data_IF_081744044857
#
_entry.id   IF_081744044857
#
_cell.length_a   1.000
_cell.length_b   1.000
_cell.length_c   1.000
_cell.angle_alpha   90.00
_cell.angle_beta   90.00
_cell.angle_gamma   90.00
#
_symmetry.space_group_name_H-M   'P 1'
#
loop_
_entity.id
_entity.type
_entity.pdbx_description
1 polymer ?
#
# COMPACT_ATOMS: atom_id res chain seq x y z
N UNK A 1 -3.33 0.20 32.71
CA UNK A 1 -2.29 0.73 32.00
C UNK A 1 -1.81 -0.50 31.25
N UNK A 2 -2.30 -0.95 30.38
CA UNK A 2 -1.89 -1.72 28.85
C UNK A 2 -0.65 -2.08 28.39
N UNK A 3 0.65 -2.48 29.06
CA UNK A 3 1.82 -2.07 28.27
C UNK A 3 1.59 -2.57 26.65
N UNK A 4 2.12 -1.77 25.54
CA UNK A 4 1.85 -2.22 24.50
C UNK A 4 2.23 -3.38 24.41
N UNK A 5 2.02 -5.00 24.84
CA UNK A 5 3.00 -5.83 24.54
C UNK A 5 4.09 -6.16 23.28
N UNK A 6 4.53 -7.05 23.44
CA UNK A 6 5.67 -7.45 22.05
C UNK A 6 4.31 -7.74 21.09
N UNK A 7 3.13 -8.18 21.17
CA UNK A 7 2.50 -8.62 20.35
C UNK A 7 1.74 -7.82 19.29
N UNK A 8 1.95 -6.25 19.69
CA UNK A 8 1.85 -5.47 19.37
C UNK A 8 2.66 -4.46 18.41
N UNK A 9 4.20 -4.97 18.85
CA UNK A 9 4.95 -4.09 17.67
C UNK A 9 5.59 -5.50 16.58
N UNK A 10 5.44 -6.76 17.36
CA UNK A 10 5.06 -7.83 16.00
C UNK A 10 4.32 -7.29 14.83
N UNK A 11 2.41 -7.24 15.21
CA UNK A 11 1.48 -6.95 14.10
C UNK A 11 1.99 -5.86 13.58
N UNK A 12 2.63 -4.55 13.95
CA UNK A 12 3.27 -2.97 13.97
C UNK A 12 4.32 -3.44 12.63
N UNK A 13 4.96 -4.17 12.61
CA UNK A 13 6.54 -4.60 12.04
C UNK A 13 6.39 -5.47 10.90
N UNK A 14 5.74 -6.37 11.48
CA UNK A 14 5.61 -7.92 10.40
C UNK A 14 4.67 -7.36 9.09
N UNK A 15 4.34 -6.89 8.73
CA UNK A 15 4.12 -5.96 7.35
C UNK A 15 5.93 -5.56 6.42
N UNK A 16 6.57 -5.26 7.05
CA UNK A 16 8.08 -4.57 6.57
C UNK A 16 8.47 -5.72 6.52
N UNK A 17 8.40 -6.82 7.56
CA UNK A 17 9.62 -8.01 7.33
C UNK A 17 9.08 -8.48 6.29
N UNK A 18 7.50 -9.00 6.00
CA UNK A 18 6.97 -9.76 4.98
C UNK A 18 7.66 -9.13 3.38
N UNK A 19 7.40 -7.80 3.34
CA UNK A 19 8.06 -7.19 2.43
C UNK A 19 9.63 -7.15 2.12
N UNK A 20 10.30 -7.36 3.06
CA UNK A 20 12.10 -7.31 2.68
C UNK A 20 11.95 -8.83 2.31
N UNK A 21 11.32 -9.90 3.34
CA UNK A 21 12.15 -11.33 2.74
C UNK A 21 11.37 -11.81 1.07
N UNK A 22 9.97 -11.16 0.85
CA UNK A 22 9.63 -11.08 -0.63
C UNK A 22 10.51 -10.32 -1.73
N UNK A 23 10.88 -9.16 -1.10
CA UNK A 23 11.57 -8.82 -2.56
C UNK A 23 13.13 -9.26 -2.27
N UNK A 24 13.74 -9.48 -1.49
CA UNK A 24 15.07 -10.13 -1.08
C UNK A 24 14.63 -11.84 -1.83
N UNK A 25 14.07 -12.29 -1.39
CA UNK A 25 13.89 -13.65 -1.77
C UNK A 25 13.18 -14.14 -2.78
N UNK A 26 13.11 -13.04 -4.04
CA UNK A 26 12.42 -13.29 -4.96
C UNK A 26 13.02 -14.22 -5.93
N UNK A 27 13.93 -14.18 -6.20
CA UNK A 27 14.99 -15.33 -7.07
C UNK A 27 15.06 -16.41 -6.54
N UNK A 28 14.97 -16.43 -5.09
CA UNK A 28 15.62 -17.90 -4.61
C UNK A 28 14.42 -18.85 -4.09
N UNK A 29 12.84 -18.45 -3.79
CA UNK A 29 11.96 -18.69 -3.05
C UNK A 29 11.23 -19.09 -4.09
N UNK A 30 10.20 -20.15 -4.71
CA UNK A 30 9.55 -20.68 -5.44
C UNK A 30 7.89 -20.26 -5.65
N UNK A 31 7.67 -20.04 -6.44
CA UNK A 31 5.96 -19.40 -6.65
C UNK A 31 5.05 -19.44 -5.65
N UNK A 32 4.79 -20.56 -5.30
CA UNK A 32 4.13 -21.33 -4.28
C UNK A 32 4.80 -20.46 -2.89
N UNK A 33 5.94 -20.41 -2.40
CA UNK A 33 6.37 -20.03 -1.27
C UNK A 33 6.12 -18.71 -1.19
N UNK A 34 6.21 -18.08 -2.50
CA UNK A 34 5.89 -16.29 -2.23
C UNK A 34 4.38 -15.93 -2.79
N UNK A 35 3.19 -16.93 -2.81
CA UNK A 35 1.83 -17.30 -2.76
C UNK A 35 1.82 -17.23 -1.43
N UNK A 36 2.29 -17.98 -0.78
CA UNK A 36 2.24 -18.32 0.84
C UNK A 36 2.24 -17.18 1.73
N UNK A 37 3.91 -16.27 1.52
CA UNK A 37 3.96 -15.02 1.80
C UNK A 37 3.18 -14.26 1.67
N UNK A 38 2.51 -13.98 0.30
CA UNK A 38 1.69 -12.95 0.31
C UNK A 38 0.47 -12.75 1.03
N UNK A 39 -0.72 -14.14 1.14
CA UNK A 39 -1.04 -14.79 2.34
C UNK A 39 -1.48 -14.50 3.55
N UNK A 40 -0.05 -14.54 4.06
CA UNK A 40 0.14 -14.33 5.38
C UNK A 40 0.59 -12.81 5.90
N UNK A 41 1.42 -12.19 4.69
CA UNK A 41 1.22 -10.87 4.68
C UNK A 41 -0.04 -10.14 4.73
N UNK A 42 -1.36 -10.63 3.78
CA UNK A 42 -2.59 -10.42 3.99
C UNK A 42 -3.03 -10.53 5.08
N UNK A 43 -3.09 -11.42 5.38
CA UNK A 43 -3.75 -11.84 6.82
C UNK A 43 -3.00 -11.32 8.30
N UNK A 44 -1.77 -10.69 7.98
CA UNK A 44 -1.22 -9.74 9.31
C UNK A 44 -1.15 -8.41 8.92
N UNK A 45 -1.87 -7.97 7.95
CA UNK A 45 -1.70 -6.73 7.51
C UNK A 45 -3.76 -6.44 7.58
N UNK A 46 -4.53 -7.10 7.47
CA UNK A 46 -5.77 -7.11 8.06
C UNK A 46 -5.61 -7.32 9.46
N UNK A 47 -5.09 -7.93 10.00
CA UNK A 47 -4.90 -8.09 11.29
C UNK A 47 -4.40 -6.91 12.31
N UNK A 48 -3.47 -6.11 11.92
CA UNK A 48 -2.81 -4.78 11.86
C UNK A 48 -4.00 -3.79 11.94
N UNK A 49 -4.84 -3.66 10.77
CA UNK A 49 -6.08 -2.32 10.67
C UNK A 49 -7.50 -3.00 11.37
N UNK A 50 -7.24 -4.20 12.35
CA UNK A 50 -8.47 -3.77 12.64
C UNK A 50 -8.75 -2.75 14.05
N UNK A 51 -7.35 -2.45 14.48
CA UNK A 51 -7.38 -1.56 15.29
C UNK A 51 -7.57 -0.36 14.56
N UNK A 52 -8.24 -0.23 13.33
CA UNK A 52 -8.98 1.34 12.71
C UNK A 52 -10.58 1.36 12.96
N UNK A 53 -10.85 0.41 13.59
CA UNK A 53 -12.47 -0.26 14.20
C UNK A 53 -12.78 0.49 15.91
N UNK A 54 -11.47 0.10 16.72
CA UNK A 54 -11.80 0.94 17.78
C UNK A 54 -11.40 2.49 17.67
N UNK A 55 -10.91 3.33 16.80
CA UNK A 55 -10.61 4.82 16.35
C UNK A 55 -11.83 5.36 15.71
N UNK A 56 -12.34 4.54 14.60
CA UNK A 56 -13.14 5.69 13.66
C UNK A 56 -14.43 4.67 13.50
N UNK A 57 -15.53 5.44 13.15
CA UNK A 57 -16.64 5.12 13.46
C UNK A 57 -17.01 4.05 11.79
N UNK A 58 -17.94 2.90 11.79
CA UNK A 58 -18.35 1.70 10.84
C UNK A 58 -18.72 2.98 9.48
N UNK A 59 -19.69 3.94 9.77
CA UNK A 59 -19.66 4.58 8.47
C UNK A 59 -18.61 5.13 7.96
N UNK A 60 -17.76 5.86 8.44
CA UNK A 60 -15.89 6.50 7.96
C UNK A 60 -15.82 5.65 7.45
N UNK A 61 -15.51 4.17 8.04
CA UNK A 61 -14.48 2.91 7.20
C UNK A 61 -15.14 2.72 6.04
N UNK A 62 -17.04 2.20 5.98
CA UNK A 62 -17.36 1.96 4.97
C UNK A 62 -17.25 3.13 4.03
N UNK A 63 -17.55 4.13 4.07
CA UNK A 63 -17.52 5.66 3.21
C UNK A 63 -15.96 5.48 2.53
N UNK A 64 -14.67 5.33 3.82
CA UNK A 64 -13.78 5.59 2.84
C UNK A 64 -13.40 4.38 1.86
N UNK A 65 -13.67 3.27 2.48
CA UNK A 65 -13.52 1.70 1.98
C UNK A 65 -14.01 1.98 0.66
N UNK A 66 -15.35 2.27 0.33
CA UNK A 66 -15.78 2.47 -1.71
C UNK A 66 -15.10 3.09 -1.83
N UNK A 67 -15.05 4.93 -1.58
CA UNK A 67 -14.38 5.77 -2.17
C UNK A 67 -12.56 5.52 -2.37
N UNK A 68 -12.23 4.50 -1.79
CA UNK A 68 -11.02 4.05 -1.82
C UNK A 68 -10.96 3.10 -3.25
N UNK A 69 -11.83 1.91 -3.21
CA UNK A 69 -12.26 0.92 -4.16
C UNK A 69 -12.55 1.35 -5.57
N UNK A 70 -13.65 2.64 -5.36
CA UNK A 70 -13.56 3.11 -6.63
C UNK A 70 -12.68 4.13 -7.61
N UNK A 71 -11.61 4.57 -6.69
CA UNK A 71 -10.18 5.66 -7.49
C UNK A 71 -9.40 4.09 -7.38
N UNK A 72 -9.23 3.78 -6.74
CA UNK A 72 -8.33 2.68 -6.96
C UNK A 72 -8.52 1.72 -8.35
N UNK A 73 -9.83 1.05 -8.49
CA UNK A 73 -10.53 0.78 -9.90
C UNK A 73 -10.60 1.42 -11.13
N UNK A 74 -10.75 2.73 -10.74
CA UNK A 74 -11.05 3.91 -11.90
C UNK A 74 -9.38 4.16 -11.93
N UNK A 75 -8.26 4.32 -11.47
CA UNK A 75 -6.84 4.44 -11.83
C UNK A 75 -6.09 3.17 -12.45
N UNK A 76 -6.35 2.19 -11.53
CA UNK A 76 -5.92 0.68 -12.23
C UNK A 76 -6.12 0.58 -13.86
N UNK A 77 -7.56 0.95 -14.01
CA UNK A 77 -8.14 0.71 -15.28
C UNK A 77 -7.81 1.52 -16.56
N UNK A 78 -7.65 3.04 -16.04
CA UNK A 78 -6.78 3.71 -16.66
C UNK A 78 -5.37 3.49 -16.94
N UNK A 79 -4.75 3.13 -15.74
CA UNK A 79 -3.24 2.52 -15.94
C UNK A 79 -3.29 1.82 -16.99
N UNK A 80 -4.39 0.45 -16.53
CA UNK A 80 -3.96 -0.52 -18.17
C UNK A 80 -4.07 0.02 -18.90
N UNK A 81 -5.04 1.03 -19.45
CA UNK A 81 -5.47 1.09 -21.12
C UNK A 81 -4.78 2.50 -21.44
N UNK A 82 -4.32 3.25 -20.46
CA UNK A 82 -3.39 4.49 -21.12
C UNK A 82 -2.33 4.29 -21.92
N UNK A 83 -2.03 4.57 -23.33
CA UNK A 83 -0.84 4.57 -23.89
C UNK A 83 0.43 5.24 -23.80
N UNK A 84 0.30 6.27 -22.46
CA UNK A 84 1.20 7.45 -22.24
C UNK A 84 2.18 6.21 -20.77
N UNK A 85 3.45 6.60 -21.72
CA UNK A 85 4.79 5.81 -20.83
C UNK A 85 4.21 6.59 -19.12
N UNK A 86 3.86 5.84 -18.32
CA UNK A 86 4.17 6.64 -16.80
C UNK A 86 5.16 6.30 -15.97
N UNK A 87 6.55 5.63 -16.42
CA UNK A 87 7.69 5.50 -16.14
C UNK A 87 8.62 6.69 -15.69
N UNK A 88 8.28 7.99 -16.32
CA UNK A 88 8.97 8.82 -15.87
C UNK A 88 8.41 9.63 -14.53
N UNK A 89 6.92 9.69 -14.39
CA UNK A 89 6.54 10.00 -13.35
C UNK A 89 6.73 9.19 -12.29
N UNK A 90 6.48 7.58 -12.01
CA UNK A 90 7.18 6.94 -11.32
C UNK A 90 8.43 6.93 -10.00
N UNK A 91 9.49 7.71 -11.08
CA UNK A 91 10.45 7.82 -10.30
C UNK A 91 10.30 9.08 -9.57
N UNK A 92 9.55 9.70 -10.10
CA UNK A 92 8.70 11.06 -9.04
C UNK A 92 8.46 10.50 -7.80
N UNK A 93 7.30 9.81 -8.28
CA UNK A 93 5.97 9.55 -6.99
C UNK A 93 6.90 8.34 -5.70
N UNK A 94 8.04 7.59 -6.41
CA UNK A 94 8.58 6.82 -5.52
C UNK A 94 9.71 8.09 -4.35
N UNK A 95 10.16 8.65 -5.08
CA UNK A 95 10.94 10.20 -3.96
C UNK A 95 9.71 10.58 -3.05
N UNK A 96 8.82 10.93 -3.66
CA UNK A 96 7.44 11.55 -2.73
C UNK A 96 7.02 10.21 -1.80
N UNK A 97 7.24 9.52 -1.92
CA UNK A 97 6.69 8.08 -0.69
C UNK A 97 7.74 8.36 0.23
N UNK A 98 9.29 8.64 0.04
CA UNK A 98 10.71 8.80 0.53
C UNK A 98 10.20 10.02 1.84
N UNK A 99 9.84 11.59 0.71
CA UNK A 99 9.45 12.13 1.40
C UNK A 99 8.49 12.47 2.23
N UNK A 100 7.20 11.49 2.06
CA UNK A 100 6.25 11.24 3.15
C UNK A 100 6.30 10.36 4.54
N UNK A 101 7.36 9.35 4.62
CA UNK A 101 8.10 9.22 4.92
C UNK A 101 8.34 9.73 5.99
N UNK A 102 9.47 10.51 5.46
CA UNK A 102 9.97 11.56 6.28
C UNK A 102 9.48 12.70 7.19
N UNK A 103 8.24 13.18 6.18
CA UNK A 103 7.08 13.89 7.09
C UNK A 103 6.45 13.62 8.14
N UNK A 104 6.07 12.10 7.94
CA UNK A 104 5.29 11.41 8.99
C UNK A 104 6.36 11.37 10.39
N UNK A 105 7.63 10.93 10.33
CA UNK A 105 8.88 10.41 10.91
C UNK A 105 8.66 11.99 11.90
N UNK A 106 8.54 13.38 11.32
CA UNK A 106 8.68 14.76 11.95
C UNK A 106 7.36 14.81 12.81
N UNK A 107 6.38 14.30 12.04
CA UNK A 107 5.10 15.25 12.77
C UNK A 107 4.98 13.97 13.84
N UNK A 108 5.24 12.60 14.01
CA UNK A 108 5.31 11.48 15.21
C UNK A 108 6.30 12.59 16.67
N UNK A 109 6.54 13.87 16.23
CA UNK A 109 7.61 13.91 17.31
C UNK A 109 7.02 15.90 17.37
N UNK A 110 6.45 16.07 16.05
CA UNK A 110 6.01 17.47 16.30
C UNK A 110 3.98 17.45 17.27
N UNK A 111 4.14 16.51 16.16
CA UNK A 111 2.59 16.11 16.96
C UNK A 111 1.34 17.30 16.05
N UNK A 112 1.65 17.63 14.84
CA UNK A 112 0.79 19.09 14.76
C UNK A 112 -0.46 18.30 13.99
N UNK A 113 -1.86 18.68 14.50
CA UNK A 113 -2.84 18.23 13.32
C UNK A 113 -2.68 18.71 11.44
N UNK A 114 -2.24 20.31 11.41
CA UNK A 114 -1.97 20.61 10.01
C UNK A 114 -1.15 19.79 9.34
N UNK A 115 -0.33 19.21 10.18
CA UNK A 115 1.09 18.42 9.44
C UNK A 115 0.30 16.99 8.57
N UNK A 116 -0.36 16.52 9.85
CA UNK A 116 -1.02 15.38 9.41
C UNK A 116 -2.22 15.64 8.21
N UNK A 117 -2.68 16.67 8.10
CA UNK A 117 -4.11 16.81 7.29
C UNK A 117 -3.19 17.13 5.85
N UNK A 118 -2.40 17.58 5.89
CA UNK A 118 -1.13 18.11 4.61
C UNK A 118 -0.30 16.34 4.34
N UNK A 119 0.15 15.86 5.49
CA UNK A 119 0.77 14.28 4.79
C UNK A 119 -0.71 13.55 4.13
N UNK A 120 -1.67 13.30 5.50
CA UNK A 120 -2.77 12.06 4.47
C UNK A 120 -3.31 12.89 3.06
N UNK A 121 -3.28 13.92 3.21
CA UNK A 121 -4.14 14.92 1.75
C UNK A 121 -3.00 14.35 0.14
N UNK A 122 -1.06 14.57 0.61
CA UNK A 122 -0.60 14.09 -0.48
C UNK A 122 -0.01 12.94 -0.41
N UNK A 123 -0.32 12.24 0.40
CA UNK A 123 -0.70 10.50 0.80
C UNK A 123 -1.40 10.07 -0.73
N UNK A 124 -2.82 10.49 -0.40
CA UNK A 124 -3.85 9.89 -0.88
C UNK A 124 -3.15 10.64 -2.82
N UNK A 125 -2.76 11.68 -3.05
CA UNK A 125 -2.76 11.60 -4.43
C UNK A 125 -1.32 11.38 -4.97
N UNK A 126 0.07 10.63 -3.82
CA UNK A 126 0.85 9.78 -4.52
C UNK A 126 0.52 8.84 -4.37
N UNK A 127 -0.31 7.88 -3.81
CA UNK A 127 -0.86 6.62 -3.94
C UNK A 127 -1.36 6.08 -4.73
N UNK A 128 -2.88 7.31 -4.74
CA UNK A 128 -3.25 7.07 -6.97
C UNK A 128 -2.37 7.36 -7.49
N UNK A 129 -1.65 7.48 -7.84
CA UNK A 129 -0.20 8.23 -9.12
C UNK A 129 0.30 6.83 -9.42
N UNK A 130 1.14 6.24 -7.90
CA UNK A 130 1.89 4.72 -7.62
C UNK A 130 0.74 3.88 -8.40
N UNK A 131 -0.82 3.86 -7.57
CA UNK A 131 -1.63 2.87 -8.49
C UNK A 131 -1.58 2.77 -9.97
N UNK A 132 -2.04 3.94 -10.49
CA UNK A 132 -1.74 3.84 -11.87
C UNK A 132 -0.22 3.48 -13.00
N UNK A 133 0.65 4.23 -12.39
CA UNK A 133 1.99 3.60 -12.31
C UNK A 133 2.10 2.00 -12.80
N UNK A 134 2.12 1.24 -10.98
CA UNK A 134 1.98 0.19 -11.09
C UNK A 134 1.20 -0.44 -12.01
N UNK A 135 0.28 -0.34 -11.73
CA UNK A 135 -0.38 -0.99 -12.94
C UNK A 135 -0.19 -1.18 -14.25
N UNK A 136 0.16 -0.26 -15.23
CA UNK A 136 0.75 -0.27 -15.95
C UNK A 136 2.59 -1.02 -16.18
N UNK A 137 3.48 -0.77 -15.10
CA UNK A 137 4.36 -1.46 -15.10
C UNK A 137 4.33 -2.82 -14.64
N UNK A 138 3.43 -3.84 -14.18
CA UNK A 138 2.87 -4.51 -13.94
C UNK A 138 2.48 -5.36 -15.33
N UNK A 139 1.54 -4.51 -15.81
CA UNK A 139 1.13 -5.12 -17.58
C UNK A 139 2.39 -5.17 -18.64
N UNK A 140 3.33 -4.21 -18.74
CA UNK A 140 4.66 -3.75 -19.39
C UNK A 140 5.60 -5.81 -18.59
N UNK A 141 5.84 -5.69 -17.61
CA UNK A 141 6.51 -6.43 -17.18
C UNK A 141 6.06 -7.98 -17.09
N UNK A 142 4.35 -8.33 -17.02
CA UNK A 142 4.12 -9.44 -17.67
C UNK A 142 4.39 -9.90 -19.23
N UNK A 143 4.36 -9.19 -20.07
CA UNK A 143 4.58 -9.03 -21.70
C UNK A 143 6.14 -9.34 -21.44
N UNK A 144 7.05 -8.68 -20.72
CA UNK A 144 8.44 -9.38 -20.93
C UNK A 144 9.08 -10.75 -20.00
N UNK A 145 7.99 -11.23 -19.16
CA UNK A 145 8.44 -12.11 -18.47
C UNK A 145 7.42 -13.70 -18.96
N UNK A 146 6.63 -13.01 -19.85
CA UNK A 146 5.51 -14.27 -20.54
C UNK A 146 6.28 -15.27 -21.15
N UNK A 147 5.91 -16.55 -20.67
CA UNK A 147 6.23 -18.17 -21.19
C UNK A 147 7.87 -18.77 -20.21
N UNK A 148 7.54 -17.59 -19.02
CA UNK A 148 8.96 -18.38 -18.10
C UNK A 148 8.66 -18.27 -16.72
N UNK A 149 9.05 -19.36 -16.37
CA UNK A 149 9.08 -19.64 -14.20
C UNK A 149 8.64 -18.49 -14.13
N UNK A 150 9.12 -17.12 -13.92
CA UNK A 150 9.11 -15.97 -13.35
C UNK A 150 7.84 -14.71 -13.52
N UNK A 151 6.55 -15.58 -14.48
CA UNK A 151 5.41 -15.18 -14.59
C UNK A 151 4.88 -15.25 -13.14
N UNK A 152 4.83 -16.37 -12.62
CA UNK A 152 3.88 -16.09 -11.09
C UNK A 152 4.74 -15.33 -9.97
N UNK A 153 5.73 -15.51 -10.21
CA UNK A 153 6.58 -14.51 -9.70
C UNK A 153 6.15 -13.18 -9.92
N UNK A 154 5.82 -12.28 -10.52
CA UNK A 154 5.42 -10.96 -10.97
C UNK A 154 4.48 -10.99 -11.11
N UNK A 155 3.34 -11.82 -11.14
CA UNK A 155 1.97 -11.81 -10.78
C UNK A 155 1.78 -11.29 -8.94
N UNK A 156 2.19 -11.93 -8.38
CA UNK A 156 2.63 -12.28 -6.89
C UNK A 156 2.86 -11.39 -6.20
N UNK A 157 4.30 -10.56 -6.88
CA UNK A 157 4.58 -9.13 -6.62
C UNK A 157 3.90 -7.49 -6.99
N UNK A 158 3.40 -8.23 -8.09
CA UNK A 158 2.59 -7.20 -8.59
C UNK A 158 0.88 -6.83 -7.84
N UNK A 159 0.73 -7.92 -7.42
CA UNK A 159 -0.54 -7.86 -6.54
C UNK A 159 0.00 -7.51 -4.82
N UNK A 160 1.49 -7.61 -4.28
CA UNK A 160 1.51 -6.98 -3.27
C UNK A 160 2.16 -5.56 -3.44
N UNK A 161 2.37 -4.77 -4.64
CA UNK A 161 2.77 -3.68 -4.57
C UNK A 161 0.82 -2.81 -4.95
N UNK A 162 -0.03 -3.20 -5.69
CA UNK A 162 -1.01 -3.31 -5.81
C UNK A 162 -1.93 -2.89 -4.56
N UNK A 163 -1.67 -3.89 -3.70
CA UNK A 163 -2.39 -4.28 -2.02
C UNK A 163 -1.48 -3.15 -1.53
N UNK A 164 -0.70 -3.03 -1.63
CA UNK A 164 0.01 -1.89 -0.30
C UNK A 164 -0.07 -0.33 -1.12
N UNK A 165 -0.44 0.06 -2.18
CA UNK A 165 -0.59 1.39 -2.72
C UNK A 165 -2.27 0.91 -2.05
N UNK A 166 -2.83 0.62 -2.46
CA UNK A 166 -4.74 0.37 -2.08
C UNK A 166 -4.79 0.86 -0.53
N UNK A 167 -4.00 -0.03 0.40
CA UNK A 167 -3.93 0.42 2.26
C UNK A 167 -3.70 1.53 2.39
N UNK A 168 -2.48 2.15 1.79
CA UNK A 168 -2.13 3.53 2.00
C UNK A 168 -2.69 4.55 1.91
N UNK A 169 -3.62 4.52 0.61
CA UNK A 169 -4.43 5.55 0.06
C UNK A 169 -5.66 4.97 1.13
N UNK A 170 -6.43 4.35 1.32
CA UNK A 170 -7.29 3.84 2.20
C UNK A 170 -7.18 4.61 3.52
N UNK A 171 -5.65 4.39 4.08
CA UNK A 171 -5.54 4.41 5.27
C UNK A 171 -5.02 6.61 5.36
N UNK A 172 -4.63 7.01 4.00
CA UNK A 172 -4.62 8.72 4.13
C UNK A 172 -6.00 8.91 4.14
N UNK A 173 -6.71 8.55 2.95
CA UNK A 173 -8.65 8.95 2.84
C UNK A 173 -9.13 8.58 4.50
N UNK A 174 -8.97 7.25 5.55
CA UNK A 174 -9.55 7.32 6.63
C UNK A 174 -8.84 8.50 7.53
N UNK A 175 -7.35 9.31 7.90
CA UNK A 175 -7.01 9.55 8.10
C UNK A 175 -7.39 11.42 7.64
N UNK A 176 -7.93 11.82 6.55
CA UNK A 176 -8.48 12.82 5.99
C UNK A 176 -10.11 13.08 5.98
N UNK A 177 -10.90 12.02 5.87
CA UNK A 177 -12.45 12.13 5.40
C UNK A 177 -12.90 11.15 6.69
N UNK A 178 -12.49 10.57 7.89
CA UNK A 178 -12.80 10.10 9.26
C UNK A 178 -13.33 10.54 9.90
N UNK A 179 -14.27 10.46 10.70
CA UNK A 179 -15.16 10.88 11.81
C UNK A 179 -14.42 9.81 12.89
N UNK A 180 -14.13 10.15 14.25
CA UNK A 180 -13.70 9.84 15.52
C UNK A 180 -14.85 9.74 16.68
N UNK A 181 -15.86 10.18 16.49
CA UNK A 181 -17.18 10.85 17.19
C UNK A 181 -17.78 10.13 17.08
#
# INVERSE_FOLDING_TARGET
MMSPGILKWVIMLSPLAFILVMNFGINRMSTMTLQACFWGFATVMGLSMSTIFLVYTGASIAQTFFATSAAFAGLSLWGYTTKKDLSGMGTFLIMGVVGLLVASIINIFMQSGTMNLVISFVGVLIFAGLTAYDTQRIKSMYSYVAGTDMVGKTVIMGALSLYLDFINMFQFLLSFLGNRD
#
